data_IF_181754654226
#
_entry.id   IF_181754654226
#
_cell.length_a   1.000
_cell.length_b   1.000
_cell.length_c   1.000
_cell.angle_alpha   90.00
_cell.angle_beta   90.00
_cell.angle_gamma   90.00
#
_symmetry.space_group_name_H-M   'P 1'
#
loop_
_entity.id
_entity.type
_entity.pdbx_description
1 polymer ?
#
# COMPACT_ATOMS: atom_id res chain seq x y z
N UNK A 1 -31.12 27.86 0.98
CA UNK A 1 -31.34 26.41 1.54
C UNK A 1 -29.90 25.80 0.75
N UNK A 2 -29.10 25.59 2.00
CA UNK A 2 -27.80 24.55 1.86
C UNK A 2 -28.10 23.22 1.31
N UNK A 3 -27.56 23.00 0.44
CA UNK A 3 -27.76 20.80 0.48
C UNK A 3 -26.64 20.40 1.28
N UNK A 4 -26.94 19.65 2.26
CA UNK A 4 -26.58 19.06 3.20
C UNK A 4 -25.65 17.89 2.45
N UNK A 5 -24.05 18.68 1.86
CA UNK A 5 -23.60 17.32 1.40
C UNK A 5 -23.04 15.76 1.99
N UNK A 6 -23.21 15.05 1.72
CA UNK A 6 -23.61 13.70 2.65
C UNK A 6 -21.96 13.14 2.92
N UNK A 7 -22.06 13.21 4.23
CA UNK A 7 -20.12 13.32 5.15
C UNK A 7 -21.15 11.68 5.82
N UNK A 8 -21.05 10.74 5.00
CA UNK A 8 -20.61 9.39 5.54
C UNK A 8 -19.53 9.10 5.05
N UNK A 9 -18.58 9.60 6.66
CA UNK A 9 -17.01 8.74 6.66
C UNK A 9 -17.38 7.26 6.97
N UNK A 10 -17.36 6.31 5.95
CA UNK A 10 -16.99 5.05 6.39
C UNK A 10 -15.59 4.63 7.16
N UNK A 11 -15.85 4.17 7.94
CA UNK A 11 -14.75 3.64 9.44
C UNK A 11 -13.86 3.28 8.40
N UNK A 12 -12.37 3.71 9.09
CA UNK A 12 -10.95 3.51 7.93
C UNK A 12 -10.39 2.37 9.38
N UNK A 13 -9.84 1.73 8.19
CA UNK A 13 -8.86 0.46 8.91
C UNK A 13 -7.89 1.19 9.36
N UNK A 14 -7.72 0.48 10.76
CA UNK A 14 -6.47 1.25 12.11
C UNK A 14 -5.45 1.07 11.62
N UNK A 15 -4.47 1.43 11.78
CA UNK A 15 -3.09 1.36 11.54
C UNK A 15 -1.85 2.12 12.25
N UNK A 16 -0.92 2.07 12.92
CA UNK A 16 -0.06 2.70 13.29
C UNK A 16 1.35 3.19 11.94
N UNK A 17 1.17 4.62 12.47
CA UNK A 17 2.40 5.63 11.52
C UNK A 17 3.72 4.97 11.77
N UNK A 18 4.42 4.94 11.14
CA UNK A 18 6.01 4.24 11.62
C UNK A 18 7.04 5.20 11.59
N UNK A 19 6.34 5.68 10.02
CA UNK A 19 7.71 6.68 9.64
C UNK A 19 6.71 7.60 8.39
N UNK A 20 7.14 8.99 8.46
CA UNK A 20 6.49 10.01 7.44
C UNK A 20 7.98 10.03 6.80
N UNK A 21 7.44 10.45 5.24
CA UNK A 21 8.53 10.84 3.63
C UNK A 21 7.65 11.62 3.18
N UNK A 22 8.58 12.77 2.59
CA UNK A 22 7.38 13.42 1.69
C UNK A 22 7.19 12.55 0.64
N UNK A 23 6.58 11.29 0.01
CA UNK A 23 7.12 10.55 -0.76
C UNK A 23 6.25 9.60 -0.67
N UNK A 24 6.17 9.02 0.51
CA UNK A 24 5.24 8.10 1.58
C UNK A 24 5.09 8.01 2.92
N UNK A 25 4.75 7.28 3.46
CA UNK A 25 4.25 6.74 5.26
C UNK A 25 4.28 5.46 5.23
N UNK A 26 5.15 5.02 5.84
CA UNK A 26 5.21 3.20 6.45
C UNK A 26 4.53 3.27 7.43
N UNK A 27 3.33 2.52 7.57
CA UNK A 27 2.34 2.16 8.49
C UNK A 27 2.52 0.96 8.70
N UNK A 28 1.82 0.15 10.35
CA UNK A 28 1.92 -1.15 10.63
C UNK A 28 0.53 -1.16 10.61
N UNK A 29 -0.08 -2.25 10.05
CA UNK A 29 -1.32 -3.40 9.94
C UNK A 29 -1.31 -4.29 11.12
N UNK A 30 -2.15 -4.34 11.65
CA UNK A 30 -2.14 -5.62 12.77
C UNK A 30 -2.97 -6.58 11.90
N UNK A 31 -2.71 -7.29 12.37
CA UNK A 31 -3.80 -8.50 11.57
C UNK A 31 -5.66 -8.10 11.93
N UNK A 32 -6.36 -8.38 10.43
CA UNK A 32 -7.45 -8.04 10.53
C UNK A 32 -8.35 -8.62 9.75
N UNK A 33 -9.65 -8.94 9.97
CA UNK A 33 -10.67 -9.74 9.20
C UNK A 33 -11.15 -9.56 7.75
N UNK A 34 -11.14 -9.79 6.93
CA UNK A 34 -11.86 -9.41 5.81
C UNK A 34 -12.37 -10.05 5.04
N UNK A 35 -13.23 -9.51 3.78
CA UNK A 35 -13.81 -10.29 2.73
C UNK A 35 -13.07 -10.17 1.56
N UNK A 36 -12.99 -11.26 0.73
CA UNK A 36 -12.14 -10.81 -0.53
C UNK A 36 -12.97 -11.71 -1.72
N UNK A 37 -12.70 -11.18 -3.11
CA UNK A 37 -13.40 -11.65 -4.29
C UNK A 37 -11.90 -11.68 -5.03
N UNK A 38 -11.77 -13.09 -6.10
CA UNK A 38 -11.25 -12.77 -7.44
C UNK A 38 -11.85 -11.76 -7.92
N UNK A 39 -11.03 -11.19 -8.85
CA UNK A 39 -11.46 -10.08 -9.90
C UNK A 39 -12.18 -11.02 -11.17
N UNK A 40 -13.01 -10.19 -11.10
CA UNK A 40 -13.97 -10.75 -11.88
C UNK A 40 -13.89 -9.83 -13.61
N UNK A 41 -15.30 -10.47 -14.52
CA UNK A 41 -15.19 -9.73 -15.65
C UNK A 41 -14.72 -8.00 -15.53
N UNK A 42 -15.52 -7.28 -14.76
CA UNK A 42 -15.17 -5.67 -14.44
C UNK A 42 -15.02 -5.70 -12.86
N UNK A 43 -14.54 -4.29 -12.52
CA UNK A 43 -14.28 -3.78 -11.17
C UNK A 43 -15.75 -3.40 -10.42
N UNK A 44 -16.52 -3.05 -11.86
CA UNK A 44 -18.03 -3.10 -10.96
C UNK A 44 -18.53 -4.53 -10.58
N UNK A 45 -18.79 -5.50 -10.93
CA UNK A 45 -19.04 -6.80 -11.05
C UNK A 45 -18.41 -7.83 -9.69
N UNK A 46 -16.71 -7.19 -9.54
CA UNK A 46 -16.10 -7.41 -8.50
C UNK A 46 -16.48 -6.60 -6.84
N UNK A 47 -16.28 -5.69 -7.09
CA UNK A 47 -17.34 -4.53 -6.02
C UNK A 47 -18.93 -5.10 -5.70
N UNK A 48 -19.71 -5.24 -6.56
CA UNK A 48 -20.86 -5.81 -5.72
C UNK A 48 -21.06 -7.40 -5.47
N UNK A 49 -19.80 -8.02 -5.76
CA UNK A 49 -19.94 -9.27 -5.50
C UNK A 49 -19.74 -9.01 -3.79
N UNK A 50 -18.39 -8.10 -3.16
CA UNK A 50 -18.38 -8.05 -1.97
C UNK A 50 -19.64 -7.02 -1.18
N UNK A 51 -20.11 -6.36 -1.67
CA UNK A 51 -21.08 -5.40 -1.27
C UNK A 51 -22.35 -6.06 -0.97
N UNK A 52 -22.84 -6.90 -2.08
CA UNK A 52 -23.94 -7.61 -1.78
C UNK A 52 -23.86 -8.86 -0.32
N UNK A 53 -22.62 -9.29 -0.61
CA UNK A 53 -22.30 -10.05 1.00
C UNK A 53 -22.52 -9.46 2.44
N UNK A 54 -21.75 -8.12 2.22
CA UNK A 54 -22.27 -7.38 3.38
C UNK A 54 -23.25 -6.97 3.47
N UNK A 55 -24.25 -6.44 2.67
CA UNK A 55 -25.51 -5.75 2.75
C UNK A 55 -25.63 -4.33 2.33
N UNK A 56 -24.38 -3.98 1.55
CA UNK A 56 -24.05 -2.43 1.40
C UNK A 56 -25.74 -2.04 0.99
N UNK A 57 -26.37 -2.19 -0.32
CA UNK A 57 -27.43 -1.81 -0.72
C UNK A 57 -28.57 -2.00 -0.51
N UNK A 58 -28.71 -3.48 -0.27
CA UNK A 58 -29.61 -4.59 0.04
C UNK A 58 -29.32 -5.31 0.76
N UNK A 59 -30.31 -6.46 1.22
CA UNK A 59 -30.18 -7.48 1.92
C UNK A 59 -29.30 -8.33 1.86
N UNK A 60 -27.99 -8.54 2.71
CA UNK A 60 -27.43 -8.71 2.79
C UNK A 60 -26.90 -11.03 2.24
N UNK A 61 -25.93 -11.44 1.40
CA UNK A 61 -25.91 -12.54 1.05
C UNK A 61 -25.09 -13.02 1.22
N UNK A 62 -25.05 -13.25 2.89
CA UNK A 62 -24.52 -14.39 3.57
C UNK A 62 -25.80 -15.23 4.01
N UNK A 63 -24.93 -16.45 4.85
CA UNK A 63 -26.03 -17.15 5.20
C UNK A 63 -26.50 -17.13 6.50
N UNK A 64 -26.15 -15.79 7.29
CA UNK A 64 -26.85 -15.46 8.75
C UNK A 64 -27.70 -14.33 8.55
N UNK A 65 -28.03 -13.76 6.86
CA UNK A 65 -28.57 -12.62 6.41
C UNK A 65 -28.33 -11.24 7.81
N UNK A 66 -26.82 -11.01 8.18
CA UNK A 66 -26.28 -10.38 8.90
C UNK A 66 -25.31 -9.24 7.99
N UNK A 67 -25.99 -8.13 8.09
CA UNK A 67 -25.28 -6.80 7.57
C UNK A 67 -24.44 -6.28 8.23
N UNK A 68 -22.99 -5.93 7.69
CA UNK A 68 -21.97 -5.63 7.93
C UNK A 68 -21.53 -4.40 7.41
N UNK A 69 -21.14 -3.03 8.18
CA UNK A 69 -20.98 -1.65 7.63
C UNK A 69 -19.69 -1.75 7.20
N UNK A 70 -19.37 -1.01 5.74
CA UNK A 70 -19.12 -0.46 4.89
C UNK A 70 -17.73 0.26 5.47
N UNK A 71 -16.23 -0.20 5.32
CA UNK A 71 -15.35 0.01 5.35
C UNK A 71 -14.35 1.03 4.61
N UNK A 72 -13.07 1.49 4.84
CA UNK A 72 -12.72 2.06 4.06
C UNK A 72 -11.11 1.52 4.33
N UNK A 73 -9.94 1.18 3.36
CA UNK A 73 -9.91 1.86 1.98
C UNK A 73 -10.60 0.24 1.48
N UNK A 74 -11.14 0.48 0.09
CA UNK A 74 -11.41 -0.94 -0.51
C UNK A 74 -9.97 -1.47 -0.95
N UNK A 75 -9.22 -2.14 -1.18
CA UNK A 75 -7.74 -2.90 -1.17
C UNK A 75 -8.09 -3.76 -2.31
N UNK A 76 -7.15 -2.97 -3.72
CA UNK A 76 -7.42 -3.92 -4.68
C UNK A 76 -6.10 -4.14 -4.81
N UNK A 77 -5.82 -5.84 -5.27
CA UNK A 77 -4.14 -6.61 -5.14
C UNK A 77 -3.89 -6.35 -6.52
N UNK A 78 -2.77 -6.24 -6.95
CA UNK A 78 -2.49 -6.21 -8.62
C UNK A 78 -1.18 -7.33 -8.38
N UNK A 79 -1.27 -8.39 -9.30
CA UNK A 79 -0.26 -9.09 -9.51
C UNK A 79 0.07 -8.98 -10.89
N UNK A 80 1.72 -9.05 -11.32
CA UNK A 80 1.92 -8.61 -13.09
C UNK A 80 1.30 -8.06 -13.70
N UNK A 81 0.86 -6.92 -13.23
CA UNK A 81 0.22 -5.91 -14.04
C UNK A 81 -1.36 -5.56 -13.81
N UNK A 82 -1.77 -6.52 -13.29
CA UNK A 82 -2.98 -7.10 -13.80
C UNK A 82 -3.98 -7.10 -12.38
N UNK A 83 -5.20 -6.68 -11.84
CA UNK A 83 -6.00 -6.72 -11.25
C UNK A 83 -6.27 -8.11 -10.94
N UNK A 84 -5.97 -8.95 -9.53
CA UNK A 84 -6.32 -10.29 -9.37
C UNK A 84 -7.05 -10.29 -7.91
N UNK A 85 -7.06 -9.33 -6.94
CA UNK A 85 -8.23 -9.63 -6.30
C UNK A 85 -8.37 -8.45 -5.56
N UNK A 86 -9.91 -8.07 -4.99
CA UNK A 86 -10.63 -7.26 -4.48
C UNK A 86 -10.80 -7.03 -3.19
N UNK A 87 -10.54 -6.63 -1.80
CA UNK A 87 -11.01 -6.99 -0.46
C UNK A 87 -11.35 -5.69 -0.47
N UNK A 88 -12.54 -6.13 0.25
CA UNK A 88 -12.88 -5.01 1.86
C UNK A 88 -12.42 -5.28 3.20
N UNK A 89 -12.12 -4.60 3.98
CA UNK A 89 -12.01 -5.10 5.55
C UNK A 89 -12.96 -4.73 6.35
N UNK A 90 -13.48 -5.72 7.53
CA UNK A 90 -14.32 -5.58 7.97
C UNK A 90 -14.21 -4.68 9.24
N UNK A 91 -15.45 -3.74 9.80
CA UNK A 91 -15.29 -2.95 10.78
C UNK A 91 -14.62 -3.40 11.79
N UNK A 92 -14.72 -2.30 12.86
CA UNK A 92 -13.96 -2.79 14.18
C UNK A 92 -14.69 -3.97 15.28
N UNK A 93 -15.88 -3.67 15.28
CA UNK A 93 -16.92 -4.51 15.57
C UNK A 93 -16.23 -6.13 15.63
N UNK A 94 -16.49 -6.43 14.10
CA UNK A 94 -15.59 -7.59 13.93
C UNK A 94 -14.41 -8.08 14.48
N UNK A 95 -14.39 -9.15 15.58
CA UNK A 95 -12.97 -9.53 16.25
C UNK A 95 -12.07 -10.37 15.25
N UNK A 96 -12.80 -11.28 14.51
CA UNK A 96 -11.90 -12.50 14.08
C UNK A 96 -12.76 -12.73 12.73
N UNK A 97 -12.19 -13.15 11.92
CA UNK A 97 -12.84 -13.79 10.44
C UNK A 97 -13.67 -15.21 10.54
N UNK A 98 -13.45 -15.82 11.93
CA UNK A 98 -14.73 -17.10 12.43
C UNK A 98 -16.05 -15.64 12.61
N UNK A 99 -16.19 -14.90 13.10
CA UNK A 99 -17.07 -14.12 13.76
C UNK A 99 -17.68 -12.99 11.88
N UNK A 100 -17.65 -13.15 11.02
CA UNK A 100 -17.86 -13.20 9.93
C UNK A 100 -18.89 -13.83 9.50
N UNK A 101 -20.34 -13.16 9.13
CA UNK A 101 -21.20 -14.21 8.40
C UNK A 101 -20.86 -15.48 7.27
N UNK A 102 -20.78 -16.46 7.02
CA UNK A 102 -20.53 -17.31 5.97
C UNK A 102 -20.82 -17.09 4.40
N UNK A 103 -20.44 -16.34 3.26
CA UNK A 103 -20.88 -16.06 2.19
C UNK A 103 -21.62 -17.40 1.56
N UNK A 104 -22.51 -16.75 0.73
CA UNK A 104 -23.79 -17.92 0.19
C UNK A 104 -22.93 -17.91 -1.27
N UNK A 105 -22.70 -17.08 -1.71
CA UNK A 105 -21.75 -17.10 -3.19
C UNK A 105 -20.34 -17.92 -3.53
N UNK A 106 -20.22 -18.91 -4.03
CA UNK A 106 -18.41 -18.99 -4.18
C UNK A 106 -17.39 -18.36 -4.66
N UNK A 107 -17.70 -17.31 -4.83
CA UNK A 107 -17.35 -15.70 -5.69
C UNK A 107 -15.85 -15.22 -4.42
N UNK A 108 -16.78 -15.19 -2.89
CA UNK A 108 -16.70 -14.72 -1.91
C UNK A 108 -16.08 -15.41 -1.03
N UNK A 109 -14.51 -15.23 -0.89
CA UNK A 109 -13.88 -15.66 0.73
C UNK A 109 -13.95 -14.61 2.07
N UNK A 110 -13.79 -15.39 2.88
CA UNK A 110 -13.53 -14.95 4.40
C UNK A 110 -12.50 -15.06 5.28
N UNK A 111 -11.21 -14.48 5.54
CA UNK A 111 -10.34 -14.63 5.83
C UNK A 111 -9.41 -13.67 6.63
N UNK A 112 -8.03 -14.01 7.47
CA UNK A 112 -7.62 -12.76 8.41
C UNK A 112 -6.62 -12.23 7.55
N UNK A 113 -7.11 -11.21 7.22
CA UNK A 113 -5.47 -10.13 6.43
C UNK A 113 -4.21 -10.39 7.60
N UNK A 114 -3.16 -10.72 7.05
CA UNK A 114 -2.15 -10.87 8.39
C UNK A 114 -1.07 -9.88 8.98
N UNK A 115 -0.91 -9.80 9.88
CA UNK A 115 0.16 -8.40 10.12
C UNK A 115 1.06 -8.21 9.17
N UNK A 116 0.81 -6.81 8.82
CA UNK A 116 1.85 -6.38 7.65
C UNK A 116 2.38 -5.04 7.95
N UNK A 117 3.59 -4.85 7.24
CA UNK A 117 4.10 -3.27 6.98
C UNK A 117 4.03 -2.77 5.30
N UNK A 118 3.13 -1.67 5.47
CA UNK A 118 3.16 -1.04 3.95
C UNK A 118 3.88 0.27 4.11
N UNK A 119 4.84 0.78 3.23
CA UNK A 119 4.45 2.21 2.35
C UNK A 119 3.70 2.47 1.44
N UNK A 120 3.20 3.74 2.68
CA UNK A 120 1.76 4.07 1.45
C UNK A 120 2.07 5.48 0.55
N UNK A 121 1.43 5.95 -0.15
CA UNK A 121 1.77 7.08 -0.92
C UNK A 121 0.19 7.31 -1.62
N UNK A 122 -0.22 8.88 -0.53
CA UNK A 122 -1.77 9.39 -1.00
C UNK A 122 -1.72 9.86 -2.30
N UNK A 123 -2.31 9.77 -3.47
CA UNK A 123 -2.37 11.09 -4.32
C UNK A 123 -4.26 11.33 -4.66
N UNK A 124 -4.17 12.42 -5.62
CA UNK A 124 -5.89 12.34 -5.84
C UNK A 124 -6.06 11.96 -7.21
N UNK A 125 -6.76 12.25 -7.73
CA UNK A 125 -7.78 11.73 -9.22
C UNK A 125 -8.75 10.24 -9.52
N UNK A 126 -9.22 10.39 -10.24
CA UNK A 126 -9.79 9.16 -10.91
C UNK A 126 -9.35 7.83 -11.46
N UNK A 127 -9.39 6.60 -10.84
CA UNK A 127 -8.29 5.56 -11.32
C UNK A 127 -9.54 4.94 -11.98
N UNK A 128 -9.32 4.55 -13.29
CA UNK A 128 -10.21 3.24 -14.28
C UNK A 128 -9.54 1.85 -13.72
N UNK A 129 -9.85 1.20 -13.00
CA UNK A 129 -10.15 0.31 -12.74
C UNK A 129 -10.30 -1.26 -13.42
N UNK A 130 -11.16 -0.44 -14.68
CA UNK A 130 -11.14 -1.47 -15.69
C UNK A 130 -9.71 -1.16 -16.66
N UNK A 131 -9.07 -0.84 -16.39
CA UNK A 131 -7.96 -0.60 -17.77
C UNK A 131 -6.68 -1.29 -16.76
N UNK A 132 -5.78 -2.14 -17.61
CA UNK A 132 -4.30 -2.46 -16.51
C UNK A 132 -3.55 -1.10 -16.29
N UNK A 133 -3.60 -1.47 -14.63
CA UNK A 133 -3.29 -0.45 -13.42
C UNK A 133 -1.72 0.56 -14.12
N UNK A 134 -0.72 -0.31 -15.08
CA UNK A 134 0.61 0.27 -15.59
C UNK A 134 0.11 0.71 -16.89
N UNK A 135 -0.72 1.34 -17.22
CA UNK A 135 -1.55 1.73 -18.44
C UNK A 135 -2.11 3.07 -17.91
N UNK A 136 -2.81 3.08 -16.90
CA UNK A 136 -3.35 4.30 -16.06
C UNK A 136 -2.58 5.55 -15.95
N UNK A 137 -2.68 6.38 -16.76
CA UNK A 137 -2.16 7.78 -17.04
C UNK A 137 -1.22 8.02 -15.21
N UNK A 138 -2.79 7.92 -14.51
CA UNK A 138 -2.79 8.27 -12.71
C UNK A 138 -1.76 7.63 -11.74
N UNK A 139 -1.53 6.71 -12.54
CA UNK A 139 -1.09 5.37 -11.51
C UNK A 139 0.71 5.58 -11.72
N UNK A 140 1.33 5.33 -12.67
CA UNK A 140 2.36 5.59 -12.97
C UNK A 140 2.98 6.66 -12.94
N UNK A 141 2.56 7.46 -12.57
CA UNK A 141 3.86 8.74 -11.96
C UNK A 141 3.91 8.56 -10.47
N UNK A 142 2.55 7.94 -10.14
CA UNK A 142 2.85 7.64 -8.23
C UNK A 142 3.52 6.94 -8.07
N UNK A 143 3.95 5.64 -8.80
CA UNK A 143 4.59 4.37 -8.12
C UNK A 143 5.61 4.65 -9.04
N UNK A 144 6.46 4.82 -9.95
CA UNK A 144 7.58 6.38 -10.03
C UNK A 144 8.02 6.53 -8.75
N UNK A 145 7.32 7.75 -8.50
CA UNK A 145 7.73 8.70 -7.13
C UNK A 145 7.84 7.67 -6.17
N UNK A 146 7.27 7.18 -5.39
CA UNK A 146 7.25 6.15 -4.36
C UNK A 146 8.41 4.94 -4.64
N UNK A 147 8.40 4.28 -5.71
CA UNK A 147 9.67 3.27 -5.47
C UNK A 147 11.15 3.83 -6.14
N UNK A 148 10.71 5.01 -6.71
CA UNK A 148 12.36 5.83 -6.33
C UNK A 148 12.58 6.56 -5.17
N UNK A 149 11.34 7.09 -4.28
CA UNK A 149 12.05 6.99 -2.42
C UNK A 149 12.16 6.20 -2.22
N UNK A 150 11.49 4.76 -2.27
CA UNK A 150 12.01 3.73 -1.28
C UNK A 150 13.29 2.91 -1.81
N UNK A 151 13.49 3.04 -3.00
CA UNK A 151 15.32 2.89 -3.72
C UNK A 151 16.33 3.62 -3.24
N UNK A 152 15.65 5.43 -3.17
CA UNK A 152 17.02 6.13 -2.05
C UNK A 152 17.31 5.74 -0.67
N UNK A 153 15.86 5.53 0.11
CA UNK A 153 15.85 5.42 1.69
C UNK A 153 16.39 3.59 1.60
N UNK A 154 16.58 3.03 0.69
CA UNK A 154 17.25 1.57 0.75
C UNK A 154 16.16 0.08 1.49
N UNK A 155 14.80 1.02 0.91
CA UNK A 155 13.87 -0.24 2.01
C UNK A 155 13.81 -0.93 0.69
N UNK A 156 13.72 -0.57 -0.38
CA UNK A 156 13.72 -1.50 -1.75
C UNK A 156 14.99 -2.16 -2.53
N UNK A 157 15.03 -2.54 -3.43
CA UNK A 157 16.33 -3.10 -4.17
C UNK A 157 15.67 -3.07 -5.37
N UNK A 158 16.34 -3.53 -6.53
CA UNK A 158 16.53 -3.96 -7.71
C UNK A 158 17.48 -5.16 -8.14
N UNK A 159 16.26 -5.58 -9.09
CA UNK A 159 17.39 -7.03 -9.30
C UNK A 159 18.10 -6.93 -10.68
N UNK A 160 19.44 -6.57 -10.46
CA UNK A 160 20.58 -6.21 -11.91
C UNK A 160 19.64 -7.56 -12.86
N UNK A 161 19.21 -7.52 -13.51
CA UNK A 161 19.05 -8.55 -15.12
C UNK A 161 20.19 -8.62 -15.84
N UNK A 162 20.51 -10.23 -15.45
CA UNK A 162 21.74 -10.33 -16.28
C UNK A 162 21.71 -10.68 -17.47
N UNK A 163 21.59 -9.73 -18.53
CA UNK A 163 21.96 -9.35 -19.66
C UNK A 163 23.31 -9.85 -20.19
N UNK A 164 23.77 -11.41 -20.59
CA UNK A 164 24.91 -11.39 -21.35
C UNK A 164 25.68 -10.08 -22.16
N UNK A 165 26.62 -9.53 -21.75
CA UNK A 165 27.52 -8.95 -22.68
C UNK A 165 28.78 -9.04 -22.02
N UNK A 166 29.99 -9.09 -22.32
CA UNK A 166 31.40 -9.89 -21.98
C UNK A 166 32.11 -8.49 -21.90
N UNK A 167 32.74 -8.24 -20.55
CA UNK A 167 33.90 -7.41 -20.56
C UNK A 167 33.87 -6.29 -19.64
N UNK A 168 34.36 -6.49 -18.09
CA UNK A 168 34.74 -5.40 -17.62
C UNK A 168 34.45 -5.30 -16.42
N UNK A 169 35.08 -5.76 -15.01
CA UNK A 169 34.81 -5.83 -13.43
C UNK A 169 34.69 -4.09 -13.45
N UNK A 170 33.08 -4.32 -13.20
CA UNK A 170 32.50 -3.29 -12.38
C UNK A 170 31.25 -3.45 -11.43
N UNK A 171 31.49 -3.47 -10.11
CA UNK A 171 30.29 -3.73 -9.32
C UNK A 171 29.33 -2.62 -9.39
N UNK A 172 28.26 -2.96 -10.13
CA UNK A 172 27.18 -1.98 -10.81
C UNK A 172 26.15 -2.28 -9.42
N UNK A 173 26.22 -2.05 -8.43
CA UNK A 173 24.90 -2.05 -7.53
C UNK A 173 24.58 -0.55 -7.92
N UNK A 174 23.51 -0.24 -8.44
CA UNK A 174 22.79 0.65 -8.92
C UNK A 174 22.77 1.51 -7.75
N UNK A 175 23.39 2.70 -7.92
CA UNK A 175 23.09 3.99 -6.37
C UNK A 175 21.91 3.96 -7.12
N UNK A 176 20.94 4.69 -6.29
CA UNK A 176 19.58 5.10 -6.51
C UNK A 176 19.22 6.84 -7.14
N UNK A 177 20.59 7.55 -7.19
CA UNK A 177 20.92 8.12 -7.74
C UNK A 177 20.87 8.12 -9.48
N UNK A 178 21.45 7.35 -9.89
CA UNK A 178 21.68 6.97 -11.84
C UNK A 178 20.74 6.17 -12.80
N UNK A 179 19.73 5.77 -11.92
CA UNK A 179 18.85 5.06 -12.71
C UNK A 179 17.55 6.22 -13.35
N UNK A 180 17.25 5.86 -14.95
CA UNK A 180 16.11 6.60 -15.92
C UNK A 180 14.97 5.98 -14.79
N UNK A 181 14.11 6.93 -15.22
CA UNK A 181 12.42 6.48 -14.90
C UNK A 181 11.69 5.85 -15.66
N UNK A 182 12.37 5.53 -16.94
CA UNK A 182 11.58 4.41 -17.90
C UNK A 182 12.72 3.18 -17.18
N UNK A 183 14.19 2.63 -16.64
CA UNK A 183 14.48 1.94 -16.31
C UNK A 183 13.99 1.27 -15.18
N UNK A 184 13.10 2.17 -14.28
CA UNK A 184 12.70 1.87 -13.35
C UNK A 184 11.35 1.36 -13.59
N UNK A 185 10.65 2.20 -14.47
CA UNK A 185 9.47 1.57 -15.15
C UNK A 185 9.48 0.06 -15.63
N UNK A 186 10.89 -0.45 -16.22
CA UNK A 186 10.44 -1.84 -16.63
C UNK A 186 10.88 -2.46 -15.62
N UNK A 187 11.66 -2.38 -14.36
CA UNK A 187 11.77 -3.36 -13.28
C UNK A 187 10.29 -3.38 -12.81
N UNK A 188 9.52 -1.93 -12.55
CA UNK A 188 8.03 -2.15 -11.73
C UNK A 188 7.38 -3.08 -13.17
N UNK A 189 7.51 -3.26 -14.27
CA UNK A 189 6.23 -3.99 -15.15
C UNK A 189 6.97 -5.77 -14.82
N UNK A 190 8.41 -6.17 -14.69
CA UNK A 190 8.63 -7.05 -14.26
C UNK A 190 8.24 -7.57 -13.00
N UNK A 191 8.24 -6.99 -11.78
CA UNK A 191 8.26 -7.62 -11.13
C UNK A 191 9.82 -7.65 -9.56
N UNK A 192 10.50 -6.84 -10.51
CA UNK A 192 11.90 -6.85 -10.01
C UNK A 192 12.23 -6.39 -9.47
N UNK A 193 11.44 -5.58 -8.31
CA UNK A 193 11.60 -4.30 -6.91
C UNK A 193 11.09 -5.65 -6.23
N UNK A 194 12.47 -5.47 -4.90
CA UNK A 194 12.46 -6.66 -4.69
C UNK A 194 12.96 -5.80 -3.14
N UNK A 195 12.13 -6.26 -1.81
CA UNK A 195 12.25 -5.98 -0.22
C UNK A 195 14.20 -6.26 -0.14
N UNK A 196 14.51 -5.12 0.43
CA UNK A 196 15.66 -5.04 0.79
C UNK A 196 15.96 -6.03 1.67
N UNK A 197 15.66 -6.59 2.79
CA UNK A 197 15.86 -7.72 3.73
C UNK A 197 15.57 -9.18 3.18
N UNK A 198 14.22 -9.03 2.82
CA UNK A 198 14.07 -10.66 2.71
C UNK A 198 14.22 -11.08 1.02
N UNK A 199 14.50 -9.89 0.10
CA UNK A 199 14.66 -10.06 -1.49
C UNK A 199 13.62 -10.86 -2.18
N UNK A 200 12.10 -10.72 -1.34
CA UNK A 200 11.24 -11.34 -2.17
C UNK A 200 10.57 -10.19 -2.98
N UNK A 201 10.22 -10.36 -4.21
CA UNK A 201 9.51 -9.37 -5.05
C UNK A 201 8.39 -8.57 -4.07
N UNK A 202 8.08 -7.18 -4.52
CA UNK A 202 7.46 -6.22 -3.40
C UNK A 202 5.83 -6.56 -3.93
N UNK A 203 5.23 -7.03 -3.15
CA UNK A 203 3.76 -6.68 -3.53
C UNK A 203 2.86 -5.27 -3.78
N UNK A 204 2.42 -5.46 -5.03
CA UNK A 204 1.42 -3.63 -5.07
C UNK A 204 -0.13 -4.00 -5.12
N UNK A 205 -0.47 -2.69 -4.49
CA UNK A 205 -1.86 -2.99 -4.41
C UNK A 205 -2.20 -1.32 -4.37
N UNK A 206 -3.67 -0.87 -4.82
CA UNK A 206 -3.93 0.00 -4.73
C UNK A 206 -5.63 0.38 -3.12
N UNK A 207 -5.35 1.41 -2.94
CA UNK A 207 -6.27 1.43 -1.64
C UNK A 207 -7.04 2.55 -2.54
N UNK A 208 -8.15 2.47 -2.25
CA UNK A 208 -9.42 3.05 -2.61
C UNK A 208 -10.26 3.58 -1.63
N UNK A 209 -10.04 5.01 -0.93
CA UNK A 209 -11.30 5.75 -0.06
C UNK A 209 -12.49 5.93 -0.15
N UNK A 210 -12.59 6.65 -1.27
CA UNK A 210 -13.70 7.33 -1.31
C UNK A 210 -14.99 6.70 -2.55
N UNK A 211 -16.25 6.55 -1.94
CA UNK A 211 -17.05 5.95 -2.49
C UNK A 211 -17.04 6.85 -4.53
N UNK A 212 -17.75 5.63 -5.44
CA UNK A 212 -17.83 5.62 -6.64
C UNK A 212 -18.27 7.30 -7.39
N UNK A 213 -19.08 8.00 -5.92
CA UNK A 213 -20.22 8.97 -6.26
C UNK A 213 -19.11 9.97 -6.24
N UNK A 214 -18.24 10.44 -5.09
CA UNK A 214 -17.32 11.27 -4.93
C UNK A 214 -16.60 12.11 -6.06
N UNK A 215 -16.53 13.44 -6.16
CA UNK A 215 -15.90 13.73 -7.47
C UNK A 215 -14.45 13.60 -7.33
N UNK A 216 -13.93 13.31 -8.37
CA UNK A 216 -12.52 12.94 -8.73
C UNK A 216 -11.67 13.87 -8.17
N UNK A 217 -11.76 14.80 -7.90
CA UNK A 217 -10.81 16.10 -7.07
C UNK A 217 -10.46 15.77 -5.64
N UNK A 218 -11.89 15.37 -5.03
CA UNK A 218 -12.12 15.04 -3.80
C UNK A 218 -11.51 13.57 -3.33
N UNK A 219 -11.39 12.72 -4.83
CA UNK A 219 -10.96 11.20 -4.43
C UNK A 219 -9.81 11.14 -3.87
N UNK A 220 -9.65 10.65 -2.05
CA UNK A 220 -8.43 10.34 -2.15
C UNK A 220 -8.11 8.51 -2.14
N UNK A 221 -6.64 8.29 -3.11
CA UNK A 221 -6.48 7.16 -3.44
C UNK A 221 -4.80 6.56 -2.81
N UNK A 222 -4.65 5.54 -2.63
CA UNK A 222 -3.25 4.70 -2.32
C UNK A 222 -2.39 3.97 -2.98
N UNK A 223 -1.83 4.27 -3.04
CA UNK A 223 -0.73 2.89 -3.75
C UNK A 223 0.26 2.23 -2.33
N UNK A 224 0.13 0.96 -1.77
CA UNK A 224 0.35 0.23 -0.98
C UNK A 224 1.37 -0.72 -1.85
N UNK A 225 2.52 -0.75 -1.19
CA UNK A 225 3.86 -1.16 -1.18
C UNK A 225 4.21 -2.21 0.21
N UNK A 226 4.19 -3.42 0.16
CA UNK A 226 4.33 -4.33 0.91
C UNK A 226 5.83 -4.55 1.24
N UNK A 227 5.99 -4.15 2.48
CA UNK A 227 7.45 -4.29 3.32
C UNK A 227 8.03 -5.27 4.43
N UNK A 228 8.60 -6.32 4.40
CA UNK A 228 8.96 -7.05 5.48
C UNK A 228 9.14 -6.84 6.53
N UNK A 229 8.69 -7.08 7.89
CA UNK A 229 9.07 -6.94 8.97
C UNK A 229 10.79 -6.33 9.51
N UNK A 230 11.43 -7.53 8.60
CA UNK A 230 13.00 -7.13 8.91
C UNK A 230 13.66 -5.89 8.28
N UNK A 231 12.53 -5.36 7.34
CA UNK A 231 12.96 -4.12 6.32
C UNK A 231 12.75 -2.82 7.50
N UNK A 232 11.75 -3.14 7.86
CA UNK A 232 10.94 -1.95 8.90
C UNK A 232 12.04 -2.11 10.13
N UNK A 233 12.51 -2.69 10.71
CA UNK A 233 13.28 -2.98 11.95
C UNK A 233 14.60 -2.29 11.65
N UNK A 234 15.30 -2.51 10.39
CA UNK A 234 16.75 -2.28 10.13
C UNK A 234 16.58 -0.67 9.90
N UNK A 235 15.34 -0.18 9.44
CA UNK A 235 15.01 1.32 9.15
C UNK A 235 14.95 2.00 10.14
N UNK A 236 13.84 1.41 11.38
CA UNK A 236 13.93 2.04 12.59
C UNK A 236 15.09 2.25 13.15
N UNK A 237 15.92 0.91 13.42
CA UNK A 237 17.36 0.77 13.96
C UNK A 237 18.20 1.98 13.47
N UNK A 238 18.02 2.24 12.52
CA UNK A 238 19.17 3.48 11.41
C UNK A 238 18.77 4.71 12.22
N UNK A 239 16.93 5.16 12.25
CA UNK A 239 16.74 6.56 12.73
C UNK A 239 17.27 6.61 14.10
N UNK A 240 17.29 5.75 14.86
CA UNK A 240 17.71 5.87 16.41
C UNK A 240 19.10 6.08 16.46
N UNK A 241 19.76 5.16 15.72
CA UNK A 241 21.55 5.97 15.69
C UNK A 241 21.57 6.95 15.28
N UNK A 242 21.29 7.46 14.01
CA UNK A 242 20.92 8.94 13.74
C UNK A 242 20.74 10.13 14.37
N UNK A 243 19.56 9.49 15.20
CA UNK A 243 19.15 10.64 16.32
C UNK A 243 19.92 10.59 17.86
N UNK A 244 20.68 9.59 17.66
CA UNK A 244 21.82 9.53 18.83
C UNK A 244 22.95 10.13 18.95
N UNK A 245 23.58 10.09 17.53
CA UNK A 245 24.37 10.82 16.92
C UNK A 245 24.43 12.35 16.85
N UNK A 246 23.18 12.70 16.53
CA UNK A 246 22.75 14.20 16.40
C UNK A 246 22.70 14.58 17.46
N UNK A 247 22.22 13.83 18.54
CA UNK A 247 22.06 14.56 19.94
C UNK A 247 23.78 14.69 20.75
N UNK A 248 24.51 13.63 20.07
CA UNK A 248 25.69 13.93 21.17
C UNK A 248 26.80 14.78 20.42
N UNK A 249 26.55 15.17 19.21
CA UNK A 249 26.98 16.67 18.58
C UNK A 249 26.72 17.38 18.97
N UNK A 250 25.39 17.62 19.23
CA UNK A 250 25.26 18.83 19.44
C UNK A 250 25.51 19.19 20.86
N UNK A 251 25.45 18.66 21.64
CA UNK A 251 26.30 18.40 22.98
C UNK A 251 27.51 18.48 23.11
N UNK A 252 28.68 18.32 21.66
CA UNK A 252 30.14 18.24 22.05
C UNK A 252 30.23 19.73 21.86
N UNK A 253 30.08 20.19 20.47
CA UNK A 253 29.59 21.54 20.18
C UNK A 253 29.12 22.70 21.37
N UNK A 254 27.98 22.48 22.41
CA UNK A 254 27.46 23.11 23.33
C UNK A 254 28.85 23.38 24.43
N UNK A 255 28.95 22.03 24.80
CA UNK A 255 30.88 21.57 25.21
C UNK A 255 31.47 22.86 25.43
N UNK A 256 31.78 22.96 24.10
CA UNK A 256 32.79 23.95 23.12
C UNK A 256 33.06 25.01 23.17
N UNK A 257 31.77 25.45 23.11
CA UNK A 257 31.32 27.24 23.72
C UNK A 257 31.27 27.12 24.51
N UNK A 258 30.95 26.62 25.71
CA UNK A 258 30.90 27.12 27.10
C UNK A 258 32.56 27.05 28.07
N UNK A 259 33.57 26.01 27.44
CA UNK A 259 34.56 26.30 27.97
C UNK A 259 35.78 27.17 27.54
N UNK A 260 34.85 28.54 25.80
CA UNK A 260 35.74 29.44 26.08
C UNK A 260 35.52 30.97 26.74
N UNK A 261 34.78 30.81 27.98
CA UNK A 261 34.67 32.00 28.94
C UNK A 261 35.59 32.07 30.04
#
# INVERSE_FOLDING_TARGET
MGAVVGREAAETVPFEVLREAPAFEIRHYLPHPIAETPWQENSKKTFFALADYIGAFDTPHNREAQKLAMTTPVECIVEKGEFKVMRFFSPKEVASAASMPSPTSPAVSVDTAGERFVAARRFSGSINLDLNPFEDLSVRPQLLHVVRALLRDQLVTTSSSSSSSSGSNGNSSCSSSSCSDEEIWQQIKEGLINDAASNKPAKFSLAIYNSPFCLPFFRRNEIWISLSKETVERMQQQQSMQQQQSVQQQQSVQQQQNGTS
#
